data_IF_885664993926
#
_entry.id   IF_885664993926
#
_cell.length_a   1.000
_cell.length_b   1.000
_cell.length_c   1.000
_cell.angle_alpha   90.00
_cell.angle_beta   90.00
_cell.angle_gamma   90.00
#
_symmetry.space_group_name_H-M   'P 1'
#
loop_
_entity.id
_entity.type
_entity.pdbx_description
1 polymer ?
#
# COMPACT_ATOMS: atom_id res chain seq x y z
N UNK A 1 11.93 2.03 22.24
CA UNK A 1 11.05 1.35 23.70
C UNK A 1 10.69 -0.37 22.59
N UNK A 2 11.57 -1.03 23.34
CA UNK A 2 10.98 -2.63 22.73
C UNK A 2 9.90 -2.95 23.07
N UNK A 3 8.88 -2.93 23.88
CA UNK A 3 7.38 -3.20 23.89
C UNK A 3 6.98 -2.91 22.22
N UNK A 4 7.05 -1.32 22.07
CA UNK A 4 6.45 -0.84 21.40
C UNK A 4 7.08 -1.55 19.55
N UNK A 5 8.30 -1.86 19.49
CA UNK A 5 8.88 -2.87 18.11
C UNK A 5 8.23 -3.89 18.09
N UNK A 6 7.97 -4.81 19.61
CA UNK A 6 7.56 -5.79 18.95
C UNK A 6 5.78 -5.93 18.63
N UNK A 7 5.36 -4.71 19.19
CA UNK A 7 3.87 -4.67 18.51
C UNK A 7 3.60 -4.16 16.88
N UNK A 8 4.56 -3.14 16.46
CA UNK A 8 4.79 -3.01 15.40
C UNK A 8 5.00 -4.16 14.51
N UNK A 9 6.29 -5.31 14.78
CA UNK A 9 6.45 -6.13 14.47
C UNK A 9 5.06 -7.46 13.87
N UNK A 10 4.69 -7.60 15.03
CA UNK A 10 3.25 -8.34 15.49
C UNK A 10 2.44 -7.82 14.05
N UNK A 11 2.20 -6.62 14.04
CA UNK A 11 1.29 -6.01 13.43
C UNK A 11 1.67 -6.02 11.62
N UNK A 12 2.82 -5.68 11.53
CA UNK A 12 3.48 -5.95 10.36
C UNK A 12 3.40 -7.53 9.26
N UNK A 13 3.60 -8.53 10.54
CA UNK A 13 3.50 -9.52 10.38
C UNK A 13 1.80 -9.96 9.73
N UNK A 14 1.29 -9.47 10.53
CA UNK A 14 -0.52 -9.93 10.24
C UNK A 14 -1.08 -9.17 9.01
N UNK A 15 -0.41 -7.57 8.37
CA UNK A 15 -0.38 -7.08 7.61
C UNK A 15 0.15 -7.98 6.40
N UNK A 16 1.31 -8.21 6.15
CA UNK A 16 1.73 -8.94 5.54
C UNK A 16 1.08 -10.34 5.04
N UNK A 17 0.66 -11.00 6.01
CA UNK A 17 -0.69 -12.28 5.45
C UNK A 17 -1.62 -11.34 4.78
N UNK A 18 -2.15 -10.83 5.43
CA UNK A 18 -3.83 -10.10 4.83
C UNK A 18 -3.20 -9.28 3.48
N UNK A 19 -2.37 -8.94 3.06
CA UNK A 19 -1.59 -8.43 1.85
C UNK A 19 -1.75 -9.39 1.02
N UNK A 20 -0.97 -10.35 1.39
CA UNK A 20 -0.66 -11.93 0.52
C UNK A 20 -1.32 -12.44 0.23
N UNK A 21 -2.74 -12.87 0.96
CA UNK A 21 -3.79 -13.46 0.58
C UNK A 21 -4.91 -12.28 -0.45
N UNK A 22 -4.63 -10.95 -0.50
CA UNK A 22 -5.44 -10.43 -0.80
C UNK A 22 -4.96 -10.45 -2.38
N UNK A 23 -3.33 -10.57 -2.67
CA UNK A 23 -2.49 -10.46 -3.45
C UNK A 23 -3.22 -11.88 -4.38
N UNK A 24 -3.25 -12.92 -3.89
CA UNK A 24 -3.33 -14.10 -3.87
C UNK A 24 -4.68 -14.10 -4.54
N UNK A 25 -5.81 -13.70 -4.43
CA UNK A 25 -6.80 -13.60 -4.33
C UNK A 25 -7.11 -12.83 -6.00
N UNK A 26 -6.93 -11.07 -5.62
CA UNK A 26 -7.24 -10.56 -6.71
C UNK A 26 -6.52 -9.99 -7.84
N UNK A 27 -4.82 -10.60 -7.58
CA UNK A 27 -3.70 -10.37 -8.44
C UNK A 27 -3.37 -8.53 -8.42
N UNK A 28 -3.35 -8.05 -7.12
CA UNK A 28 -2.77 -6.64 -6.89
C UNK A 28 -1.01 -6.89 -7.04
N UNK A 29 -0.96 -5.46 -7.47
CA UNK A 29 0.63 -4.81 -7.75
C UNK A 29 1.33 -4.33 -6.36
N UNK A 30 -0.07 -3.71 -5.78
CA UNK A 30 0.34 -1.82 -5.06
C UNK A 30 -0.70 -1.92 -4.09
N UNK A 31 0.14 -2.33 -2.66
CA UNK A 31 -0.62 -2.13 -1.00
C UNK A 31 -0.29 -1.02 -0.76
N UNK A 32 -0.79 0.05 -0.45
CA UNK A 32 -1.50 1.25 -0.16
C UNK A 32 -1.87 1.51 1.63
N UNK A 33 -0.75 1.72 2.30
CA UNK A 33 -0.94 1.99 3.74
C UNK A 33 -1.32 3.02 3.96
N UNK A 34 -2.60 3.33 4.53
CA UNK A 34 -2.70 4.56 4.91
C UNK A 34 -3.35 4.92 6.48
N UNK A 35 -4.01 6.24 6.48
CA UNK A 35 -4.32 7.01 8.61
C UNK A 35 -3.06 6.84 9.38
N UNK A 36 -3.11 7.39 10.82
CA UNK A 36 -2.19 7.53 11.32
C UNK A 36 -1.22 6.75 11.30
N UNK A 37 -1.19 5.53 11.02
CA UNK A 37 -0.39 4.32 11.56
C UNK A 37 1.25 4.65 10.24
N UNK A 38 0.45 5.02 9.37
CA UNK A 38 1.35 4.89 8.30
C UNK A 38 2.91 6.28 8.26
N UNK A 39 1.84 7.08 9.07
CA UNK A 39 3.26 8.22 9.83
C UNK A 39 4.18 7.12 10.80
N UNK A 40 4.39 6.04 10.89
CA UNK A 40 4.96 5.16 11.72
C UNK A 40 6.19 5.47 10.94
N UNK A 41 6.21 5.10 9.45
CA UNK A 41 7.58 5.24 9.13
C UNK A 41 8.20 3.77 8.72
N UNK A 42 9.42 3.55 8.87
CA UNK A 42 9.76 2.76 8.91
C UNK A 42 9.88 1.51 10.06
N UNK A 43 9.60 1.98 11.16
CA UNK A 43 9.20 1.08 11.92
C UNK A 43 8.37 0.13 12.03
N UNK A 44 7.29 0.42 11.02
CA UNK A 44 6.42 -0.35 10.42
C UNK A 44 6.68 -1.25 9.09
N UNK A 45 7.25 0.12 8.45
CA UNK A 45 7.06 -0.58 7.21
C UNK A 45 8.39 -1.57 6.96
N UNK A 46 9.95 -1.16 7.16
CA UNK A 46 10.80 -2.56 7.24
C UNK A 46 10.88 -3.49 7.59
N UNK A 47 9.62 -4.00 9.00
CA UNK A 47 9.29 -5.49 9.35
C UNK A 47 8.06 -5.65 8.25
N UNK A 48 7.02 -4.77 8.27
CA UNK A 48 5.98 -5.48 6.89
C UNK A 48 6.49 -6.09 5.11
N UNK A 49 8.09 -5.17 4.84
CA UNK A 49 8.70 -5.51 3.90
C UNK A 49 9.22 -6.93 3.84
N UNK A 50 9.68 -6.84 5.15
CA UNK A 50 10.38 -8.43 5.74
C UNK A 50 9.22 -9.21 4.94
N UNK A 51 8.16 -9.38 6.25
CA UNK A 51 7.26 -10.24 5.95
C UNK A 51 6.68 -10.38 4.67
N UNK A 52 6.65 -9.52 4.12
CA UNK A 52 6.05 -10.09 2.89
C UNK A 52 6.79 -10.89 2.03
N UNK A 53 8.39 -10.42 2.02
CA UNK A 53 9.57 -11.33 1.35
C UNK A 53 9.26 -12.92 1.68
N UNK A 54 8.90 -13.36 3.04
CA UNK A 54 8.25 -14.51 3.28
C UNK A 54 7.11 -15.09 2.69
N UNK A 55 5.97 -14.69 1.46
CA UNK A 55 5.32 -14.73 0.94
C UNK A 55 5.78 -14.86 -0.68
N UNK A 56 6.99 -14.33 -1.00
CA UNK A 56 7.35 -13.90 -2.54
C UNK A 56 7.83 -15.12 -3.49
N UNK A 57 7.72 -16.32 -2.42
CA UNK A 57 7.63 -17.68 -3.52
C UNK A 57 6.74 -17.78 -4.07
N UNK A 58 5.66 -16.74 -4.05
CA UNK A 58 3.86 -17.01 -4.76
C UNK A 58 4.22 -15.95 -5.41
N UNK A 59 4.20 -16.36 -6.96
CA UNK A 59 4.67 -15.55 -8.50
C UNK A 59 3.52 -14.26 -8.32
N UNK A 60 2.43 -14.09 -7.71
CA UNK A 60 1.37 -12.70 -7.76
C UNK A 60 1.68 -12.16 -6.76
N UNK A 61 3.16 -12.18 -6.01
CA UNK A 61 3.71 -11.60 -4.60
C UNK A 61 5.02 -11.13 -5.07
N UNK A 62 5.42 -11.34 -6.59
CA UNK A 62 6.42 -11.30 -7.04
C UNK A 62 6.64 -9.77 -7.40
N UNK A 63 7.09 -8.74 -6.94
CA UNK A 63 7.12 -7.71 -7.60
C UNK A 63 5.57 -6.65 -6.87
N UNK A 64 4.96 -7.11 -5.80
CA UNK A 64 4.26 -6.37 -4.86
C UNK A 64 4.67 -5.32 -4.30
N UNK A 65 4.11 -3.80 -4.26
CA UNK A 65 4.87 -2.73 -3.88
C UNK A 65 4.64 -2.50 -2.72
N UNK A 66 4.61 -1.91 -0.94
CA UNK A 66 3.71 -1.41 -0.31
C UNK A 66 4.31 -0.27 -0.27
N UNK A 67 3.65 0.54 -0.28
CA UNK A 67 3.88 2.12 -0.06
C UNK A 67 2.71 2.95 1.24
N UNK A 68 3.29 4.12 1.68
CA UNK A 68 2.55 4.45 2.05
C UNK A 68 1.46 5.19 1.73
N UNK A 69 0.61 5.98 2.15
CA UNK A 69 -0.82 7.22 1.64
C UNK A 69 -0.17 8.63 1.12
N UNK A 70 0.14 8.84 0.27
CA UNK A 70 0.56 10.40 -0.31
C UNK A 70 -0.39 10.92 0.59
N UNK A 71 -1.31 11.23 0.46
CA UNK A 71 -2.61 12.19 0.45
C UNK A 71 -3.05 12.47 2.43
N UNK A 72 -2.52 11.65 2.92
CA UNK A 72 -2.79 11.39 4.41
C UNK A 72 -4.41 11.31 4.90
N UNK A 73 -4.55 12.54 5.51
CA UNK A 73 -6.43 12.65 5.68
C UNK A 73 -7.28 12.85 4.91
N UNK A 74 -6.70 13.51 3.55
CA UNK A 74 -7.16 14.24 2.44
C UNK A 74 -7.48 13.28 1.46
N UNK A 75 -7.16 12.02 1.43
CA UNK A 75 -7.45 10.65 0.87
C UNK A 75 -8.85 10.57 0.52
N UNK A 76 -9.70 10.75 1.30
CA UNK A 76 -11.09 10.90 1.31
C UNK A 76 -11.81 11.71 0.57
N UNK A 77 -11.23 12.94 1.26
CA UNK A 77 -11.92 13.78 0.01
C UNK A 77 -11.52 13.86 -1.25
N UNK A 78 -10.34 13.82 -1.01
CA UNK A 78 -9.84 13.65 -2.68
C UNK A 78 -10.22 12.55 -3.69
N UNK A 79 -10.52 11.41 -3.31
CA UNK A 79 -11.09 10.07 -3.78
C UNK A 79 -12.47 10.82 -4.22
N UNK A 80 -13.63 11.16 -3.37
CA UNK A 80 -14.63 11.46 -3.85
C UNK A 80 -14.60 12.63 -4.60
N UNK A 81 -13.84 13.84 -4.43
CA UNK A 81 -13.77 14.75 -5.49
C UNK A 81 -13.41 14.33 -7.03
N UNK A 82 -12.37 13.15 -7.06
CA UNK A 82 -11.96 12.49 -8.20
C UNK A 82 -13.15 11.54 -8.99
N UNK A 83 -13.83 10.92 -8.03
CA UNK A 83 -15.18 10.06 -8.32
C UNK A 83 -16.21 11.05 -9.10
N UNK A 84 -16.57 12.14 -8.35
CA UNK A 84 -17.42 13.21 -8.88
C UNK A 84 -16.97 13.91 -10.38
N UNK A 85 -15.95 14.11 -10.36
CA UNK A 85 -15.52 14.53 -11.57
C UNK A 85 -15.46 13.69 -12.74
N UNK A 86 -14.94 12.66 -12.16
CA UNK A 86 -15.68 11.18 -13.77
C UNK A 86 -16.60 10.92 -13.71
N UNK A 87 -17.94 11.37 -13.17
CA UNK A 87 -18.75 11.00 -13.43
C UNK A 87 -19.25 12.36 -14.01
N UNK A 88 -18.93 13.46 -13.73
CA UNK A 88 -19.22 14.96 -14.20
C UNK A 88 -18.61 15.31 -15.98
N UNK A 89 -17.55 13.87 -15.84
CA UNK A 89 -16.56 13.94 -17.03
C UNK A 89 -15.92 14.91 -17.49
N UNK A 90 -14.94 15.94 -15.73
CA UNK A 90 -14.16 16.97 -15.92
C UNK A 90 -12.82 16.37 -17.03
N UNK A 91 -12.35 16.99 -17.33
CA UNK A 91 -10.82 16.81 -18.11
C UNK A 91 -10.04 16.86 -17.25
N UNK A 92 -8.67 16.28 -16.91
CA UNK A 92 -7.84 16.33 -16.06
C UNK A 92 -7.88 15.12 -14.57
N UNK A 93 -9.03 14.16 -14.76
CA UNK A 93 -9.10 13.63 -13.71
C UNK A 93 -9.02 12.06 -14.20
N UNK A 94 -8.71 12.00 -15.32
CA UNK A 94 -8.38 10.48 -15.63
C UNK A 94 -7.56 9.78 -15.03
N UNK A 95 -7.35 8.73 -15.09
CA UNK A 95 -5.91 7.50 -14.42
C UNK A 95 -4.74 8.44 -15.39
N UNK A 96 -3.90 8.86 -14.62
CA UNK A 96 -2.76 9.59 -14.83
C UNK A 96 -2.18 7.37 -14.47
N UNK A 97 -1.64 7.27 -16.16
CA UNK A 97 -0.75 6.19 -16.29
C UNK A 97 0.43 6.04 -15.32
N UNK A 98 0.96 5.17 -14.58
CA UNK A 98 2.21 5.30 -13.70
C UNK A 98 3.31 4.95 -14.48
N UNK A 99 3.98 5.88 -14.57
CA UNK A 99 5.54 5.79 -15.47
C UNK A 99 6.40 4.80 -14.14
N UNK A 100 6.21 3.52 -14.35
CA UNK A 100 7.33 2.90 -13.80
C UNK A 100 8.46 3.30 -14.75
N UNK A 101 9.79 3.94 -13.94
CA UNK A 101 10.63 4.13 -14.43
C UNK A 101 11.24 2.03 -14.78
N UNK A 102 11.02 1.67 -15.92
CA UNK A 102 11.89 0.55 -16.24
C UNK A 102 13.53 0.78 -16.08
N UNK A 103 14.22 0.48 -15.17
CA UNK A 103 15.75 0.68 -14.79
C UNK A 103 16.21 0.03 -15.92
N UNK A 104 16.95 0.12 -16.90
CA UNK A 104 18.15 0.08 -17.80
C UNK A 104 19.31 0.51 -16.45
#
# INVERSE_FOLDING_TARGET
DPVARASFARAAQALAAGIAATAALVEIEVAVIGGGVAGAGDVLFAPLRRALRDYATLSFVQGLEVVPAQMGTDAGVVGAAAAAAQEARLEGFGPTAGTHPTGD
#
